data_IF_521646789409
#
_entry.id   IF_521646789409
#
_cell.length_a   1.000
_cell.length_b   1.000
_cell.length_c   1.000
_cell.angle_alpha   90.00
_cell.angle_beta   90.00
_cell.angle_gamma   90.00
#
_symmetry.space_group_name_H-M   'P 1'
#
loop_
_entity.id
_entity.type
_entity.pdbx_description
1 polymer ?
#
# COMPACT_ATOMS: atom_id res chain seq x y z
N UNK A 1 -31.02 23.31 -13.91
CA UNK A 1 -31.37 21.57 -14.40
C UNK A 1 -29.75 21.92 -15.58
N UNK A 2 -28.55 21.58 -14.66
CA UNK A 2 -27.27 21.36 -15.46
C UNK A 2 -25.87 21.41 -14.25
N UNK A 3 -26.39 20.54 -13.32
CA UNK A 3 -25.44 19.79 -12.32
C UNK A 3 -24.70 18.31 -12.49
N UNK A 4 -24.10 18.24 -14.22
CA UNK A 4 -24.10 16.84 -14.98
C UNK A 4 -22.38 17.10 -14.44
N UNK A 5 -21.72 15.84 -13.71
CA UNK A 5 -20.46 16.37 -13.18
C UNK A 5 -19.68 15.69 -14.31
N UNK A 6 -18.54 16.41 -14.91
CA UNK A 6 -18.16 16.28 -15.87
C UNK A 6 -17.19 15.04 -16.14
N UNK A 7 -17.41 14.22 -17.27
CA UNK A 7 -16.92 12.53 -17.05
C UNK A 7 -15.73 12.69 -17.23
N UNK A 8 -14.33 12.71 -16.43
CA UNK A 8 -12.98 12.10 -16.12
C UNK A 8 -12.87 10.77 -17.31
N UNK A 9 -12.34 11.35 -18.20
CA UNK A 9 -11.33 10.11 -18.89
C UNK A 9 -11.29 8.58 -17.87
N UNK A 10 -11.42 7.69 -18.67
CA UNK A 10 -11.56 6.76 -17.77
C UNK A 10 -9.68 6.20 -17.57
N UNK A 11 -8.74 5.80 -16.32
CA UNK A 11 -7.79 5.52 -16.10
C UNK A 11 -7.09 4.25 -17.18
N UNK A 12 -5.76 3.98 -17.24
CA UNK A 12 -5.32 3.10 -18.38
C UNK A 12 -5.55 1.90 -17.31
N UNK A 13 -6.31 0.65 -18.10
CA UNK A 13 -6.53 -0.68 -18.27
C UNK A 13 -6.02 -1.37 -19.18
N UNK A 14 -5.10 -2.57 -18.38
CA UNK A 14 -4.15 -3.40 -19.67
C UNK A 14 -4.69 -4.75 -19.18
N UNK A 15 -5.59 -5.49 -20.82
CA UNK A 15 -5.63 -6.75 -20.32
C UNK A 15 -4.48 -7.44 -20.84
N UNK A 16 -4.52 -8.40 -19.64
CA UNK A 16 -2.78 -9.28 -19.83
C UNK A 16 -3.63 -11.05 -20.12
N UNK A 17 -3.07 -11.44 -21.58
CA UNK A 17 -3.07 -12.67 -21.40
C UNK A 17 -1.99 -13.84 -20.72
N UNK A 18 -0.76 -12.95 -19.68
CA UNK A 18 -0.42 -14.22 -18.91
C UNK A 18 -0.69 -14.19 -17.44
N UNK A 19 -0.35 -15.02 -16.96
CA UNK A 19 -0.70 -15.99 -15.52
C UNK A 19 -0.71 -14.81 -14.28
N UNK A 20 -1.13 -15.08 -13.68
CA UNK A 20 -1.50 -13.69 -12.21
C UNK A 20 -0.60 -13.15 -11.74
N UNK A 21 0.48 -14.00 -11.90
CA UNK A 21 1.81 -13.52 -10.88
C UNK A 21 3.12 -12.75 -11.80
N UNK A 22 2.47 -12.91 -13.16
CA UNK A 22 3.29 -12.39 -14.48
C UNK A 22 3.13 -11.02 -14.32
N UNK A 23 1.76 -10.91 -14.92
CA UNK A 23 0.56 -9.50 -14.87
C UNK A 23 0.73 -8.92 -13.83
N UNK A 24 0.41 -9.09 -12.34
CA UNK A 24 0.73 -8.51 -11.45
C UNK A 24 2.23 -7.84 -11.15
N UNK A 25 3.13 -8.76 -11.36
CA UNK A 25 4.46 -7.99 -11.44
C UNK A 25 5.01 -6.74 -12.44
N UNK A 26 4.19 -7.50 -13.86
CA UNK A 26 4.79 -6.44 -14.79
C UNK A 26 3.85 -4.69 -14.53
N UNK A 27 2.71 -4.51 -14.18
CA UNK A 27 2.00 -3.56 -14.26
C UNK A 27 2.77 -3.37 -13.00
N UNK A 28 2.94 -3.48 -11.88
CA UNK A 28 3.46 -3.24 -10.50
C UNK A 28 2.37 -3.77 -9.60
N UNK A 29 2.75 -4.19 -8.52
CA UNK A 29 2.01 -4.75 -7.66
C UNK A 29 0.92 -3.97 -6.95
N UNK A 30 1.66 -2.66 -6.54
CA UNK A 30 0.97 -1.38 -6.10
C UNK A 30 0.08 -0.93 -7.31
N UNK A 31 0.25 -0.77 -8.25
CA UNK A 31 -0.67 -0.18 -9.10
C UNK A 31 -1.79 -1.10 -9.27
N UNK A 32 -1.51 -2.50 -9.61
CA UNK A 32 -2.65 -3.22 -9.68
C UNK A 32 -3.99 -3.41 -8.43
N UNK A 33 -2.88 -3.34 -7.40
CA UNK A 33 -3.47 -3.42 -5.83
C UNK A 33 -4.58 -2.22 -5.95
N UNK A 34 -4.08 -1.05 -6.16
CA UNK A 34 -4.56 0.28 -5.83
C UNK A 34 -4.94 1.28 -7.08
N UNK A 35 -4.62 0.60 -8.51
CA UNK A 35 -5.30 1.67 -8.96
C UNK A 35 -6.28 0.50 -10.39
N UNK A 36 -6.42 -0.88 -10.03
CA UNK A 36 -6.95 -1.49 -10.92
C UNK A 36 -6.43 -1.46 -12.18
N UNK A 37 -4.94 -1.61 -12.46
CA UNK A 37 -4.42 -1.31 -13.46
C UNK A 37 -4.90 -2.77 -14.38
N UNK A 38 -5.08 -3.40 -14.07
CA UNK A 38 -5.24 -4.62 -14.75
C UNK A 38 -6.33 -5.73 -14.22
N UNK A 39 -6.97 -7.20 -14.90
CA UNK A 39 -7.92 -8.05 -14.41
C UNK A 39 -7.76 -9.01 -13.06
N UNK A 40 -6.60 -8.24 -12.46
CA UNK A 40 -6.23 -9.41 -11.06
C UNK A 40 -6.39 -7.88 -10.19
N UNK A 41 -7.02 -6.74 -9.91
CA UNK A 41 -6.59 -6.03 -9.22
C UNK A 41 -7.52 -6.35 -7.89
N UNK A 42 -8.32 -7.37 -7.97
CA UNK A 42 -9.22 -7.71 -6.81
C UNK A 42 -8.28 -9.19 -6.01
N UNK A 43 -7.55 -9.34 -6.71
CA UNK A 43 -6.67 -10.76 -6.42
C UNK A 43 -5.08 -9.58 -5.14
N UNK A 44 -4.80 -9.05 -6.02
CA UNK A 44 -3.48 -8.22 -5.55
C UNK A 44 -4.28 -7.50 -4.44
N UNK A 45 -5.14 -6.66 -4.30
CA UNK A 45 -5.88 -6.25 -3.48
C UNK A 45 -6.01 -7.22 -2.05
N UNK A 46 -6.45 -8.47 -2.12
CA UNK A 46 -6.64 -9.35 -1.50
C UNK A 46 -5.55 -9.46 -0.41
N UNK A 47 -4.69 -9.72 -1.68
CA UNK A 47 -2.91 -10.01 -1.15
C UNK A 47 -2.23 -8.75 -0.36
N UNK A 48 -2.39 -7.35 -0.86
CA UNK A 48 -2.07 -6.48 -0.09
C UNK A 48 -2.38 -6.09 0.92
N UNK A 49 -4.16 -6.69 1.64
CA UNK A 49 -4.64 -6.67 2.47
C UNK A 49 -4.17 -7.27 3.31
N UNK A 50 -3.55 -9.00 3.66
CA UNK A 50 -3.51 -9.68 3.85
C UNK A 50 -1.79 -9.26 4.54
N UNK A 51 -1.23 -8.24 3.68
CA UNK A 51 0.48 -8.12 4.07
C UNK A 51 0.18 -7.10 4.80
N UNK A 52 -0.74 -5.86 4.88
CA UNK A 52 -1.12 -4.56 5.54
C UNK A 52 -1.15 -5.19 6.91
N UNK A 53 -2.57 -6.38 7.15
CA UNK A 53 -3.26 -6.96 8.13
C UNK A 53 -1.96 -7.44 9.05
N UNK A 54 -1.16 -8.36 8.61
CA UNK A 54 0.22 -9.35 9.00
C UNK A 54 0.94 -7.99 10.01
N UNK A 55 1.39 -7.17 9.01
CA UNK A 55 2.37 -6.63 9.42
C UNK A 55 1.78 -5.38 10.35
N UNK A 56 0.89 -4.72 10.34
CA UNK A 56 -0.02 -3.97 11.68
C UNK A 56 -0.51 -4.48 12.57
N UNK A 57 -0.76 -6.12 12.56
CA UNK A 57 -0.94 -6.99 13.77
C UNK A 57 0.32 -7.49 14.40
N UNK A 58 1.16 -7.95 13.64
CA UNK A 58 2.69 -7.85 14.38
C UNK A 58 3.26 -6.59 15.00
N UNK A 59 3.60 -5.38 14.37
CA UNK A 59 4.04 -4.54 15.06
C UNK A 59 3.06 -4.06 16.28
N UNK A 60 1.87 -4.10 16.81
CA UNK A 60 1.14 -3.96 17.88
C UNK A 60 0.76 -5.17 18.58
N UNK A 61 1.28 -6.48 18.05
CA UNK A 61 1.89 -7.41 18.89
C UNK A 61 2.66 -7.23 19.67
N UNK A 62 3.87 -6.92 18.89
CA UNK A 62 5.47 -6.81 19.19
C UNK A 62 5.24 -6.19 20.38
N UNK A 63 4.31 -4.67 20.19
CA UNK A 63 4.31 -3.41 20.96
C UNK A 63 3.38 -4.04 22.26
N UNK A 64 2.68 -5.45 22.04
CA UNK A 64 2.08 -5.38 23.30
C UNK A 64 2.48 -6.31 24.55
N UNK A 65 3.43 -7.07 23.78
CA UNK A 65 4.32 -8.23 24.56
C UNK A 65 5.31 -7.58 26.01
N UNK A 66 5.54 -6.92 25.67
CA UNK A 66 6.32 -6.12 26.48
C UNK A 66 6.53 -4.19 26.60
N UNK A 67 6.05 -3.52 27.37
CA UNK A 67 6.09 -2.26 27.28
C UNK A 67 7.37 -1.33 27.30
N UNK A 68 8.32 -1.95 27.98
CA UNK A 68 9.90 -2.03 27.37
C UNK A 68 9.99 -1.94 25.96
N UNK A 69 9.80 -3.06 25.34
CA UNK A 69 9.85 -2.93 23.78
C UNK A 69 9.12 -1.94 22.75
N UNK A 70 7.48 -1.94 23.60
CA UNK A 70 6.49 -0.94 22.87
C UNK A 70 6.98 0.31 22.97
N UNK A 71 8.34 0.83 23.85
CA UNK A 71 8.41 2.07 23.96
C UNK A 71 9.47 2.75 23.24
N UNK A 72 10.16 1.47 23.27
CA UNK A 72 11.73 1.42 22.05
C UNK A 72 11.13 1.40 21.12
N UNK A 73 10.37 0.84 20.37
CA UNK A 73 10.07 0.84 18.77
C UNK A 73 8.94 1.41 18.39
N UNK A 74 8.32 2.32 19.34
CA UNK A 74 7.86 3.42 18.87
C UNK A 74 8.45 5.00 18.89
N UNK A 75 9.12 4.87 19.58
CA UNK A 75 10.19 6.25 19.99
C UNK A 75 11.29 5.37 18.53
N UNK A 76 11.39 4.61 18.31
CA UNK A 76 12.63 3.85 16.91
C UNK A 76 11.79 4.42 16.20
N UNK A 77 10.22 3.96 15.51
CA UNK A 77 9.68 4.31 14.17
C UNK A 77 9.34 5.96 14.09
N UNK A 78 8.80 6.41 14.94
CA UNK A 78 8.64 7.72 14.81
C UNK A 78 9.88 8.07 14.63
N UNK A 79 11.45 7.98 15.71
CA UNK A 79 12.56 9.01 14.94
C UNK A 79 13.12 8.66 13.83
N UNK A 80 12.64 7.48 12.46
CA UNK A 80 12.65 7.12 11.73
C UNK A 80 11.84 7.78 10.53
N UNK A 81 10.90 7.92 10.88
CA UNK A 81 9.52 8.82 10.18
C UNK A 81 10.43 10.37 10.48
N UNK A 82 10.68 10.64 11.22
CA UNK A 82 11.19 12.48 11.52
C UNK A 82 12.33 12.67 10.67
N UNK A 83 13.11 11.59 10.73
CA UNK A 83 14.70 11.76 9.87
C UNK A 83 14.10 11.58 8.39
N UNK A 84 13.07 10.28 8.22
CA UNK A 84 13.22 10.18 6.70
C UNK A 84 12.65 11.63 5.96
N UNK A 85 11.37 12.16 6.84
CA UNK A 85 10.72 13.67 6.82
C UNK A 85 11.43 15.10 6.41
N UNK A 86 12.62 15.03 7.51
CA UNK A 86 13.60 16.01 6.97
C UNK A 86 14.53 15.65 5.85
N UNK A 87 14.91 14.31 5.44
CA UNK A 87 16.37 14.01 4.63
C UNK A 87 14.93 14.31 3.33
N UNK A 88 13.81 14.14 3.06
CA UNK A 88 12.89 14.30 1.71
C UNK A 88 12.22 15.98 1.61
N UNK A 89 12.18 16.36 3.12
CA UNK A 89 12.24 17.83 3.04
C UNK A 89 13.39 18.85 2.60
N UNK A 90 14.46 18.30 3.05
CA UNK A 90 15.50 19.12 2.32
C UNK A 90 16.30 18.94 0.86
N UNK A 91 15.52 18.23 0.15
CA UNK A 91 15.79 18.92 -1.49
C UNK A 91 14.61 19.32 -2.35
#
# INVERSE_FOLDING_TARGET
>A
MNERIPRREAPDFRDSEDGLISSIVEDGFLNVALDDANQYGPHAMIIFLGFASVLTGSILGLAMFDPLISAGASILLVGTLLIAKFRFSGR
#
